data_IF_821344478839
#
_entry.id   IF_821344478839
#
_cell.length_a   1.000
_cell.length_b   1.000
_cell.length_c   1.000
_cell.angle_alpha   90.00
_cell.angle_beta   90.00
_cell.angle_gamma   90.00
#
_symmetry.space_group_name_H-M   'P 1'
#
loop_
_entity.id
_entity.type
_entity.pdbx_description
1 polymer ?
#
# COMPACT_ATOMS: atom_id res chain seq x y z
N UNK A 1 -1.77 6.06 -10.75
CA UNK A 1 -1.11 4.77 -11.85
C UNK A 1 0.06 4.79 -10.60
N UNK A 2 0.15 3.73 -9.60
CA UNK A 2 0.98 3.59 -8.52
C UNK A 2 2.30 3.53 -8.78
N UNK A 3 3.03 4.21 -8.29
CA UNK A 3 4.74 3.80 -9.09
C UNK A 3 5.47 2.99 -8.09
N UNK A 4 6.31 2.29 -8.35
CA UNK A 4 6.83 1.36 -7.72
C UNK A 4 7.36 1.40 -6.24
N UNK A 5 7.33 2.29 -5.74
CA UNK A 5 7.76 3.20 -4.11
C UNK A 5 6.58 3.03 -3.92
N UNK A 6 5.56 3.49 -4.64
CA UNK A 6 3.94 3.11 -3.84
C UNK A 6 3.28 1.99 -3.28
N UNK A 7 3.80 1.21 -4.27
CA UNK A 7 3.38 -0.30 -4.18
C UNK A 7 4.20 -1.25 -3.12
N UNK A 8 5.54 -0.91 -2.77
CA UNK A 8 6.27 -1.44 -2.15
C UNK A 8 5.57 -1.11 -0.67
N UNK A 9 5.20 0.07 -0.24
CA UNK A 9 5.03 0.94 0.70
C UNK A 9 3.36 0.02 0.88
N UNK A 10 2.70 -0.30 -0.08
CA UNK A 10 1.05 -1.06 0.36
C UNK A 10 1.86 -2.42 0.95
N UNK A 11 2.86 -2.85 0.06
CA UNK A 11 3.01 -4.51 0.48
C UNK A 11 3.78 -4.32 2.41
N UNK A 12 4.87 -3.38 2.38
CA UNK A 12 5.23 -3.24 4.05
C UNK A 12 3.87 -2.70 4.87
N UNK A 13 2.76 -2.23 4.71
CA UNK A 13 1.93 -1.98 5.60
C UNK A 13 1.14 -3.44 5.60
N UNK A 14 0.53 -3.95 4.60
CA UNK A 14 -0.12 -4.91 4.45
C UNK A 14 0.49 -6.42 5.26
N UNK A 15 1.96 -6.21 5.27
CA UNK A 15 2.78 -7.28 6.12
C UNK A 15 3.24 -6.20 7.65
N UNK A 16 2.53 -5.61 8.41
CA UNK A 16 2.82 -4.35 9.32
C UNK A 16 4.05 -4.50 9.61
N UNK A 17 5.16 -3.98 8.61
CA UNK A 17 6.73 -3.68 8.39
C UNK A 17 6.58 -1.85 9.05
N UNK A 18 7.28 -2.01 9.99
CA UNK A 18 8.03 -0.79 10.04
C UNK A 18 8.72 0.35 9.08
N UNK A 19 7.88 1.10 8.59
CA UNK A 19 8.33 1.98 7.51
C UNK A 19 9.26 3.13 8.15
N UNK A 20 10.03 3.45 7.43
CA UNK A 20 10.87 4.74 7.71
C UNK A 20 9.64 6.55 7.19
N UNK A 21 9.43 7.26 8.79
CA UNK A 21 9.18 8.32 8.68
C UNK A 21 9.38 9.70 7.46
N UNK A 22 10.57 8.89 6.52
CA UNK A 22 10.86 9.69 5.20
C UNK A 22 9.44 9.75 4.36
N UNK A 23 8.61 8.45 4.21
CA UNK A 23 7.87 8.17 3.64
C UNK A 23 6.57 8.34 3.71
N UNK A 24 6.57 9.43 4.80
CA UNK A 24 5.00 10.22 5.29
C UNK A 24 4.05 10.76 4.14
N UNK A 25 4.70 11.48 3.30
CA UNK A 25 4.29 12.18 2.12
C UNK A 25 3.73 11.18 1.61
N UNK A 26 4.20 10.09 1.10
CA UNK A 26 4.08 9.27 -0.17
C UNK A 26 2.38 8.23 0.45
N UNK A 27 2.94 8.30 1.93
CA UNK A 27 1.82 7.25 3.01
C UNK A 27 0.61 8.27 2.56
N UNK A 28 0.40 9.68 2.75
CA UNK A 28 -0.78 10.40 3.41
C UNK A 28 -0.96 10.71 1.99
N UNK A 29 -0.39 10.74 0.46
CA UNK A 29 -0.94 10.49 -1.33
C UNK A 29 -1.96 8.89 -1.13
N UNK A 30 -1.30 8.43 -0.15
CA UNK A 30 -2.33 6.49 -0.55
C UNK A 30 -3.19 6.76 0.50
N UNK A 31 -3.54 7.52 1.61
CA UNK A 31 -4.24 7.62 2.40
C UNK A 31 -5.37 8.75 1.75
N UNK A 32 -4.83 9.50 0.97
CA UNK A 32 -6.01 10.83 0.38
C UNK A 32 -6.51 9.86 -0.76
N UNK A 33 -5.75 9.00 -1.63
CA UNK A 33 -6.38 8.88 -2.73
C UNK A 33 -7.19 7.38 -2.45
N UNK A 34 -6.88 6.75 -1.01
CA UNK A 34 -8.18 5.92 -0.41
C UNK A 34 -7.33 4.51 -0.87
N UNK A 35 -6.02 3.84 -1.35
CA UNK A 35 -5.61 3.22 -1.13
C UNK A 35 -5.22 2.37 0.58
N UNK A 36 -4.90 3.53 1.16
CA UNK A 36 -4.65 3.40 2.88
C UNK A 36 -5.69 3.22 3.85
N UNK A 37 -6.02 2.91 4.64
CA UNK A 37 -6.95 3.70 5.39
C UNK A 37 -6.47 3.48 6.71
N UNK A 38 -6.81 4.51 7.80
CA UNK A 38 -5.97 4.60 9.30
C UNK A 38 -6.96 4.29 10.05
N UNK A 39 -6.98 3.24 10.56
CA UNK A 39 -7.25 2.79 11.76
C UNK A 39 -6.90 3.21 13.22
N UNK A 40 -7.30 4.08 13.69
CA UNK A 40 -6.61 5.11 15.34
C UNK A 40 -5.36 4.41 14.95
N UNK A 41 -4.31 4.01 15.70
CA UNK A 41 -3.00 4.24 14.84
C UNK A 41 -1.88 3.47 14.36
N UNK A 42 -3.01 1.83 13.45
CA UNK A 42 -2.70 0.97 12.33
C UNK A 42 -3.21 1.73 11.28
N UNK A 43 -2.65 1.45 10.48
CA UNK A 43 -2.47 1.38 9.00
C UNK A 43 -2.51 -0.02 8.38
N UNK A 44 -4.27 0.36 7.26
CA UNK A 44 -4.92 -1.16 6.77
C UNK A 44 -4.53 -0.68 5.07
N UNK A 45 -4.60 -1.45 4.27
CA UNK A 45 -5.12 -1.56 3.17
C UNK A 45 -6.02 -1.70 2.74
N UNK A 46 -6.99 -0.41 1.72
CA UNK A 46 -8.05 -0.83 1.40
C UNK A 46 -8.65 -1.90 0.55
N UNK A 47 -9.61 -2.06 0.21
CA UNK A 47 -9.78 -3.32 -1.25
C UNK A 47 -9.73 -2.62 -2.30
N UNK A 48 -9.21 -1.56 -2.56
CA UNK A 48 -8.91 -0.79 -3.61
C UNK A 48 -7.60 -1.04 -3.72
N UNK A 49 -6.31 -0.92 -2.50
CA UNK A 49 -4.82 -0.97 -2.67
C UNK A 49 -4.45 -3.00 -2.64
N UNK A 50 -5.70 -3.55 -1.94
CA UNK A 50 -5.63 -5.33 -2.59
C UNK A 50 -5.89 -5.32 -3.73
N UNK A 51 -6.68 -4.65 -4.68
CA UNK A 51 -6.97 -5.02 -5.81
C UNK A 51 -6.14 -4.56 -7.07
N UNK A 52 -5.34 -3.11 -6.44
CA UNK A 52 -4.05 -2.78 -7.60
C UNK A 52 -2.92 -3.54 -7.22
N UNK A 53 -2.54 -3.85 -6.18
CA UNK A 53 -1.58 -4.99 -5.73
C UNK A 53 -1.93 -6.34 -6.52
N UNK A 54 -2.92 -6.41 -6.11
CA UNK A 54 -3.68 -8.00 -7.16
C UNK A 54 -3.47 -7.46 -8.43
N UNK A 55 -3.93 -6.29 -9.51
CA UNK A 55 -3.71 -5.93 -10.65
C UNK A 55 -2.26 -6.32 -11.24
N UNK A 56 -1.75 -5.71 -10.09
CA UNK A 56 -0.19 -5.53 -10.57
C UNK A 56 0.85 -7.11 -10.25
N UNK A 57 0.57 -7.41 -9.83
CA UNK A 57 0.61 -8.88 -9.20
C UNK A 57 0.01 -10.22 -9.10
N UNK A 58 -1.26 -10.04 -10.16
CA UNK A 58 -1.39 -11.39 -11.28
C UNK A 58 -0.53 -11.93 -11.94
N UNK A 59 0.71 -10.89 -11.82
CA UNK A 59 1.81 -11.88 -12.10
C UNK A 59 2.50 -12.36 -11.46
N UNK A 60 1.92 -12.36 -10.15
CA UNK A 60 3.22 -13.64 -8.79
C UNK A 60 1.98 -15.00 -8.68
N UNK A 61 1.81 -15.71 -9.21
CA UNK A 61 1.14 -16.77 -9.87
C UNK A 61 0.96 -17.19 -11.17
N UNK A 62 1.90 -16.91 -12.38
CA UNK A 62 1.78 -17.82 -13.64
C UNK A 62 2.22 -19.46 -12.77
N UNK A 63 1.52 -20.22 -12.25
CA UNK A 63 2.15 -21.88 -11.76
C UNK A 63 0.85 -22.45 -12.20
#
# INVERSE_FOLDING_TARGET
MLTDHQIAMLCDIGQSIAFAADRQDELLELIQEGYVAKDGDVYELTPKAEKALTDRGAGLNEA
#
